data_IF_771104493193
#
_entry.id   IF_771104493193
#
_cell.length_a   1.000
_cell.length_b   1.000
_cell.length_c   1.000
_cell.angle_alpha   90.00
_cell.angle_beta   90.00
_cell.angle_gamma   90.00
#
_symmetry.space_group_name_H-M   'P 1'
#
loop_
_entity.id
_entity.type
_entity.pdbx_description
1 polymer ?
#
# COMPACT_ATOMS: atom_id res chain seq x y z
N UNK A 1 6.15 19.99 -5.03
CA UNK A 1 4.64 19.59 -5.10
C UNK A 1 3.68 20.22 -5.13
N UNK A 2 3.05 20.12 -5.92
CA UNK A 2 1.53 21.01 -6.20
C UNK A 2 0.52 20.44 -5.19
N UNK A 3 -0.18 21.30 -5.42
CA UNK A 3 -1.69 21.01 -4.54
C UNK A 3 -2.51 20.03 -5.41
N UNK A 4 -2.21 19.47 -6.34
CA UNK A 4 -2.95 18.52 -7.27
C UNK A 4 -2.83 17.02 -7.08
N UNK A 5 -1.93 16.50 -6.19
CA UNK A 5 -1.36 15.73 -5.51
C UNK A 5 -2.65 15.37 -4.81
N UNK A 6 -3.31 14.10 -5.17
CA UNK A 6 -5.00 13.65 -4.43
C UNK A 6 -5.94 14.97 -4.35
N UNK A 7 -6.02 15.63 -5.08
CA UNK A 7 -6.93 16.61 -5.90
C UNK A 7 -8.50 15.68 -5.97
N UNK A 8 -8.38 14.57 -6.15
CA UNK A 8 -9.55 13.72 -6.63
C UNK A 8 -10.33 13.21 -5.24
N UNK A 9 -9.45 13.67 -3.93
CA UNK A 9 -9.81 13.17 -2.60
C UNK A 9 -10.23 13.89 -2.23
N UNK A 10 -11.59 13.73 -1.58
CA UNK A 10 -12.18 14.66 -0.17
C UNK A 10 -11.95 14.41 1.23
N UNK A 11 -11.47 15.72 2.10
CA UNK A 11 -10.94 15.74 3.52
C UNK A 11 -9.50 15.68 3.39
N UNK A 12 -9.39 15.29 5.10
CA UNK A 12 -8.20 14.50 5.24
C UNK A 12 -6.46 15.88 4.91
N UNK A 13 -6.75 17.24 5.19
CA UNK A 13 -5.95 18.14 4.22
C UNK A 13 -4.59 17.69 5.09
N UNK A 14 -4.57 17.26 6.09
CA UNK A 14 -3.46 16.81 7.05
C UNK A 14 -3.01 15.64 6.61
N UNK A 15 -3.63 14.81 6.28
CA UNK A 15 -2.88 13.12 5.92
C UNK A 15 -2.38 13.54 4.19
N UNK A 16 -3.09 14.34 3.24
CA UNK A 16 -2.96 14.43 2.19
C UNK A 16 -0.95 15.50 2.33
N UNK A 17 -1.25 16.70 3.38
CA UNK A 17 -0.04 17.33 2.66
C UNK A 17 1.13 16.76 3.71
N UNK A 18 1.02 15.91 4.77
CA UNK A 18 1.95 14.88 4.97
C UNK A 18 2.15 14.10 3.88
N UNK A 19 1.80 13.49 3.11
CA UNK A 19 2.26 12.55 2.25
C UNK A 19 2.72 13.16 1.05
N UNK A 20 2.09 14.72 0.63
CA UNK A 20 2.54 15.35 -0.43
C UNK A 20 4.14 15.90 0.19
N UNK A 21 4.29 16.21 1.43
CA UNK A 21 5.86 16.68 1.79
C UNK A 21 6.59 15.30 1.88
N UNK A 22 6.31 14.31 2.40
CA UNK A 22 6.99 12.95 2.34
C UNK A 22 7.67 12.44 1.31
N UNK A 23 6.35 12.42 0.14
CA UNK A 23 6.84 12.64 -1.56
C UNK A 23 8.12 13.29 -1.85
N UNK A 24 8.05 14.55 -1.51
CA UNK A 24 8.97 15.97 -1.84
C UNK A 24 10.17 15.83 -1.65
N UNK A 25 10.39 14.65 -0.43
CA UNK A 25 11.47 14.73 0.86
C UNK A 25 12.26 13.28 0.17
N UNK A 26 11.31 12.29 -0.40
CA UNK A 26 11.39 11.17 -0.48
C UNK A 26 11.53 10.61 1.16
N UNK A 27 10.59 10.61 1.61
CA UNK A 27 10.91 10.30 3.19
C UNK A 27 9.49 9.62 3.52
N UNK A 28 9.04 8.67 2.32
CA UNK A 28 7.52 8.36 2.45
C UNK A 28 8.56 6.61 3.45
N UNK A 29 7.51 6.03 4.18
CA UNK A 29 7.67 5.17 5.17
C UNK A 29 7.47 4.23 4.53
N UNK A 30 8.11 3.28 4.71
CA UNK A 30 8.14 1.92 4.07
C UNK A 30 6.81 0.80 4.54
N UNK A 31 6.59 1.63 5.48
CA UNK A 31 5.21 0.94 6.03
C UNK A 31 3.71 1.87 6.76
N UNK A 32 3.13 1.73 6.36
CA UNK A 32 1.99 3.36 6.69
C UNK A 32 0.21 2.15 6.60
N UNK A 33 0.15 2.64 7.92
CA UNK A 33 -1.48 2.17 8.29
C UNK A 33 -2.46 3.29 8.09
N UNK A 34 -3.56 2.61 7.39
CA UNK A 34 -4.56 3.98 7.06
C UNK A 34 -5.42 3.62 7.43
N UNK A 35 -5.93 4.42 7.87
CA UNK A 35 -7.51 4.33 8.93
C UNK A 35 -8.58 5.07 8.03
N UNK A 36 -9.74 4.88 7.82
CA UNK A 36 -10.35 4.87 7.53
C UNK A 36 -11.76 4.62 7.00
N UNK A 37 -13.03 5.18 7.17
CA UNK A 37 -14.47 4.52 7.11
C UNK A 37 -14.43 4.21 5.81
N UNK A 38 -15.41 2.71 5.70
CA UNK A 38 -15.62 2.25 4.14
C UNK A 38 -16.27 3.28 3.27
N UNK A 39 -15.31 3.64 1.70
CA UNK A 39 -15.75 4.35 0.60
C UNK A 39 -14.73 6.00 1.35
N UNK A 40 -14.05 5.67 2.16
CA UNK A 40 -13.34 6.98 2.65
C UNK A 40 -12.23 7.59 1.65
N UNK A 41 -12.19 6.68 0.68
CA UNK A 41 -11.14 7.19 -0.84
C UNK A 41 -9.20 6.58 -0.08
N UNK A 42 -9.67 5.08 0.71
CA UNK A 42 -7.86 4.83 1.42
C UNK A 42 -7.12 4.40 0.32
N UNK A 43 -8.45 3.66 -0.95
CA UNK A 43 -7.38 2.73 -1.85
C UNK A 43 -7.32 3.94 -2.76
N UNK A 44 -8.05 4.96 -2.81
CA UNK A 44 -7.75 5.83 -3.75
C UNK A 44 -6.41 6.51 -3.53
N UNK A 45 -6.18 6.96 -2.24
CA UNK A 45 -5.06 7.64 -1.59
C UNK A 45 -3.95 6.86 -1.86
N UNK A 46 -3.73 5.53 -1.91
CA UNK A 46 -2.69 5.00 -1.95
C UNK A 46 -2.23 5.07 -3.13
N UNK A 47 -2.87 4.49 -4.63
CA UNK A 47 -3.29 4.76 -5.95
C UNK A 47 -2.17 5.80 -6.09
N UNK A 48 -2.90 6.88 -5.97
CA UNK A 48 -2.40 8.39 -6.30
C UNK A 48 -0.48 8.13 -5.85
N UNK A 49 -0.43 7.72 -4.56
CA UNK A 49 0.74 7.51 -3.81
C UNK A 49 1.94 6.77 -4.52
N UNK A 50 1.01 5.74 -5.23
CA UNK A 50 2.11 4.45 -5.62
C UNK A 50 2.18 5.29 -7.22
N UNK A 51 1.70 6.00 -7.70
CA UNK A 51 1.38 6.73 -9.28
C UNK A 51 2.82 7.54 -9.02
N UNK A 52 2.16 8.49 -7.52
CA UNK A 52 3.36 9.48 -7.33
C UNK A 52 5.10 8.99 -7.80
N UNK A 53 5.36 7.66 -6.84
CA UNK A 53 6.27 7.17 -6.47
C UNK A 53 6.85 6.90 -7.65
N UNK A 54 5.60 6.19 -8.57
CA UNK A 54 6.64 5.55 -9.53
C UNK A 54 6.70 6.03 -10.83
N UNK A 55 6.34 7.82 -10.78
CA UNK A 55 6.43 8.12 -12.35
C UNK A 55 5.21 7.88 -13.60
N UNK A 56 5.15 8.84 -14.23
CA UNK A 56 4.17 8.85 -15.25
C UNK A 56 3.93 7.54 -16.27
N UNK A 57 4.79 6.75 -16.40
CA UNK A 57 5.05 5.84 -17.67
C UNK A 57 4.53 4.39 -17.34
N UNK A 58 4.26 4.57 -16.08
CA UNK A 58 3.43 3.21 -15.40
C UNK A 58 1.83 3.38 -14.71
N UNK A 59 1.41 4.84 -14.96
CA UNK A 59 0.64 5.53 -14.59
C UNK A 59 -0.86 4.57 -14.52
N UNK A 60 -1.14 4.03 -16.08
CA UNK A 60 -2.00 3.55 -16.40
C UNK A 60 -2.11 2.28 -15.64
N UNK A 61 -1.24 1.60 -15.43
CA UNK A 61 -1.12 0.06 -15.51
C UNK A 61 -1.31 0.08 -13.90
N UNK A 62 -1.32 1.05 -12.79
CA UNK A 62 -1.13 0.84 -11.97
C UNK A 62 -2.58 1.59 -11.18
N UNK A 63 -3.19 2.38 -12.18
CA UNK A 63 -4.34 2.73 -11.85
C UNK A 63 -5.47 1.41 -12.24
N UNK A 64 -5.49 0.92 -13.29
CA UNK A 64 -6.29 -0.29 -14.03
C UNK A 64 -5.76 -1.84 -13.17
N UNK A 65 -4.86 -1.32 -12.24
CA UNK A 65 -4.79 -2.93 -11.36
C UNK A 65 -4.37 -3.71 -12.32
N UNK A 66 -3.50 -3.69 -13.36
CA UNK A 66 -2.68 -4.59 -14.27
C UNK A 66 -0.98 -4.71 -14.14
N UNK A 67 -0.57 -3.82 -12.83
CA UNK A 67 0.86 -3.10 -12.52
C UNK A 67 1.23 -4.83 -11.53
N UNK A 68 2.50 -5.85 -12.04
CA UNK A 68 2.66 -6.87 -11.52
C UNK A 68 3.74 -6.44 -10.30
N UNK A 69 4.09 -5.18 -9.96
CA UNK A 69 4.63 -5.06 -8.69
C UNK A 69 4.03 -4.02 -7.45
N UNK A 70 2.26 -3.97 -8.06
CA UNK A 70 1.51 -3.61 -6.94
C UNK A 70 0.50 -5.02 -6.58
N UNK A 71 1.24 -5.40 -5.56
CA UNK A 71 0.52 -6.78 -4.97
C UNK A 71 -0.78 -6.23 -4.25
N UNK A 72 -1.60 -6.38 -4.59
CA UNK A 72 -2.97 -6.36 -3.30
C UNK A 72 -3.27 -7.51 -2.87
N UNK A 73 -3.54 -7.72 -1.25
CA UNK A 73 -4.10 -8.66 -0.58
C UNK A 73 -5.54 -8.20 0.06
N UNK A 74 -6.50 -9.16 0.18
CA UNK A 74 -8.26 -8.70 0.57
C UNK A 74 -8.74 -9.94 0.84
N UNK A 75 -9.39 -9.57 1.88
CA UNK A 75 -10.14 -10.61 2.23
C UNK A 75 -10.95 -11.17 1.16
N UNK A 76 -11.20 -12.45 1.34
CA UNK A 76 -11.57 -13.53 0.45
C UNK A 76 -13.45 -13.14 0.50
N UNK A 77 -14.33 -13.17 -0.58
CA UNK A 77 -15.40 -13.21 -0.34
C UNK A 77 -16.00 -14.12 1.05
N UNK A 78 -15.39 -15.37 0.75
CA UNK A 78 -16.22 -16.67 1.09
C UNK A 78 -15.40 -17.09 2.75
N UNK A 79 -14.36 -15.95 3.22
CA UNK A 79 -14.06 -16.22 4.27
C UNK A 79 -14.15 -15.10 5.15
N UNK A 80 -13.63 -15.18 6.62
CA UNK A 80 -13.60 -14.65 7.84
C UNK A 80 -12.15 -13.56 7.92
N UNK A 81 -11.62 -14.14 7.72
CA UNK A 81 -10.16 -13.88 8.04
C UNK A 81 -8.77 -14.12 6.73
N UNK A 82 -7.87 -13.28 6.97
CA UNK A 82 -7.00 -13.76 6.19
C UNK A 82 -5.68 -14.15 6.89
N UNK A 83 -5.41 -15.35 6.83
CA UNK A 83 -4.55 -16.19 7.57
C UNK A 83 -3.13 -16.11 7.19
N UNK A 84 -1.80 -17.10 7.56
CA UNK A 84 -0.50 -16.72 7.65
C UNK A 84 -0.09 -16.90 6.31
N UNK A 85 -1.22 -17.57 5.14
CA UNK A 85 -0.62 -18.03 3.63
C UNK A 85 -0.56 -16.89 2.96
N UNK A 86 -1.35 -15.63 3.34
CA UNK A 86 -1.41 -14.13 2.91
C UNK A 86 0.31 -13.48 3.25
N UNK A 87 0.25 -13.80 4.35
CA UNK A 87 2.13 -13.16 4.95
C UNK A 87 2.82 -13.87 4.49
N UNK A 88 2.56 -15.04 4.06
CA UNK A 88 3.82 -16.19 3.48
C UNK A 88 4.11 -15.53 1.76
N UNK A 89 3.09 -15.55 1.33
CA UNK A 89 2.89 -14.91 -0.30
C UNK A 89 4.13 -13.56 -0.19
N UNK A 90 3.13 -12.87 0.23
CA UNK A 90 3.98 -11.28 0.93
C UNK A 90 5.40 -11.13 0.82
N UNK A 91 5.72 -12.24 2.12
CA UNK A 91 7.31 -12.42 1.67
C UNK A 91 8.25 -12.97 0.52
N UNK A 92 6.95 -13.93 -0.03
CA UNK A 92 7.82 -14.47 -1.30
C UNK A 92 8.28 -13.59 -2.15
N UNK A 93 7.25 -12.91 -2.11
CA UNK A 93 7.33 -11.41 -3.62
C UNK A 93 8.12 -10.36 -2.64
N UNK A 94 8.08 -10.26 -2.11
CA UNK A 94 8.89 -9.37 -1.19
C UNK A 94 10.42 -9.44 -1.35
N UNK A 95 10.91 -10.62 -1.49
CA UNK A 95 11.89 -11.35 -2.24
C UNK A 95 12.66 -11.02 -3.49
N UNK A 96 12.03 -10.64 -4.37
CA UNK A 96 12.01 -10.86 -5.84
C UNK A 96 11.58 -9.38 -6.34
N UNK A 97 13.09 -9.24 -7.60
CA UNK A 97 12.90 -7.67 -7.94
C UNK A 97 11.84 -6.82 -8.85
N UNK A 98 11.72 -6.04 -8.82
CA UNK A 98 10.68 -5.21 -9.22
C UNK A 98 10.21 -5.37 -10.71
N UNK A 99 9.78 -5.78 -11.91
CA UNK A 99 9.20 -6.20 -13.20
C UNK A 99 9.42 -4.48 -13.78
N UNK A 100 8.54 -3.26 -13.50
CA UNK A 100 7.87 -2.88 -14.19
C UNK A 100 8.64 -1.40 -13.46
N UNK A 101 8.36 -1.60 -12.39
CA UNK A 101 9.01 -0.21 -11.16
C UNK A 101 10.15 -0.47 -10.70
N UNK A 102 10.75 0.77 -9.83
CA UNK A 102 11.82 1.15 -9.52
C UNK A 102 11.78 0.39 -8.09
N UNK A 103 10.19 0.03 -7.26
CA UNK A 103 9.88 -0.66 -6.27
C UNK A 103 8.84 -1.40 -6.27
N UNK A 104 8.72 -2.13 -5.10
CA UNK A 104 7.78 -3.28 -4.92
C UNK A 104 6.48 -2.43 -4.26
N UNK A 105 5.49 -2.76 -3.95
CA UNK A 105 4.18 -2.15 -3.39
C UNK A 105 3.33 -3.24 -2.96
N UNK A 106 2.79 -3.13 -1.61
CA UNK A 106 2.07 -4.32 -1.10
C UNK A 106 1.04 -3.63 -0.39
N UNK A 107 -0.36 -3.78 -1.02
CA UNK A 107 -1.13 -2.81 -0.45
C UNK A 107 -2.20 -4.12 0.12
N UNK A 108 -2.38 -4.10 1.47
CA UNK A 108 -3.11 -5.22 2.22
C UNK A 108 -4.20 -4.41 2.89
N UNK A 109 -5.72 -4.79 1.83
CA UNK A 109 -7.04 -4.24 2.19
C UNK A 109 -7.29 -5.32 3.95
N UNK A 110 -8.65 -4.83 4.26
CA UNK A 110 -9.07 -5.25 5.41
C UNK A 110 -7.88 -5.87 6.21
N UNK A 111 -6.81 -5.12 6.73
CA UNK A 111 -5.94 -5.28 7.85
C UNK A 111 -6.70 -6.08 9.15
N UNK A 112 -7.56 -5.43 9.61
CA UNK A 112 -7.98 -5.66 10.71
C UNK A 112 -8.62 -7.13 10.75
N UNK A 113 -8.83 -7.38 9.48
CA UNK A 113 -9.01 -9.17 9.27
C UNK A 113 -8.16 -10.45 9.44
N UNK A 114 -6.95 -9.90 9.41
CA UNK A 114 -5.49 -10.83 9.24
C UNK A 114 -5.33 -11.44 10.46
N UNK A 115 -5.62 -12.80 10.90
CA UNK A 115 -4.97 -13.45 12.06
C UNK A 115 -3.52 -12.74 12.71
N UNK A 116 -3.30 -13.33 13.85
CA UNK A 116 -2.92 -13.07 14.96
C UNK A 116 -1.09 -13.52 14.19
N UNK A 117 -1.68 -14.68 13.65
CA UNK A 117 -0.65 -15.35 13.21
C UNK A 117 0.26 -14.57 12.07
N UNK A 118 -0.88 -14.16 10.92
CA UNK A 118 -0.49 -13.68 9.94
C UNK A 118 0.22 -12.40 10.17
N UNK A 119 -0.34 -11.43 11.08
CA UNK A 119 -0.12 -10.20 11.97
C UNK A 119 1.55 -10.33 12.58
N UNK A 120 1.67 -11.42 12.97
CA UNK A 120 3.03 -11.59 13.50
C UNK A 120 3.88 -11.95 12.75
N UNK A 121 3.78 -12.92 10.99
CA UNK A 121 4.79 -13.05 9.99
C UNK A 121 4.70 -11.87 9.11
N UNK A 122 3.75 -10.79 9.84
CA UNK A 122 4.05 -9.34 8.64
C UNK A 122 4.93 -8.88 9.32
N UNK A 123 4.81 -8.57 10.79
CA UNK A 123 5.77 -7.61 11.56
C UNK A 123 7.06 -7.87 11.25
N UNK A 124 7.51 -9.61 11.26
CA UNK A 124 8.71 -9.78 11.08
C UNK A 124 9.42 -9.11 9.30
N UNK A 125 8.21 -9.12 8.47
CA UNK A 125 8.87 -9.00 7.52
C UNK A 125 9.10 -6.99 7.43
N UNK A 126 8.09 -6.26 8.37
CA UNK A 126 8.36 -4.96 8.34
C UNK A 126 9.16 -4.36 8.90
N UNK A 127 9.79 -5.53 9.87
CA UNK A 127 11.37 -5.22 10.80
C UNK A 127 12.41 -4.75 10.34
N UNK A 128 12.15 -5.60 9.06
CA UNK A 128 13.30 -5.55 8.20
C UNK A 128 13.41 -5.82 6.53
N UNK A 129 12.51 -4.20 6.47
CA UNK A 129 12.39 -4.44 5.14
C UNK A 129 13.17 -4.61 3.99
N UNK A 130 12.97 -4.93 2.90
CA UNK A 130 13.93 -5.06 1.59
C UNK A 130 13.55 -3.81 1.17
N UNK A 131 14.90 -3.65 0.92
CA UNK A 131 15.56 -2.07 -0.40
C UNK A 131 14.20 -2.20 -1.22
N UNK A 132 13.37 -0.59 -1.45
CA UNK A 132 12.92 -0.79 -2.37
C UNK A 132 11.47 -1.51 -2.42
N UNK A 133 10.87 -2.00 -0.94
CA UNK A 133 9.38 -2.11 -0.44
C UNK A 133 8.77 -1.59 0.15
N UNK A 134 7.73 -1.43 -0.18
CA UNK A 134 6.37 -0.39 0.71
C UNK A 134 5.28 -1.33 1.18
N UNK A 135 4.83 -0.81 2.32
CA UNK A 135 3.26 -1.41 2.67
C UNK A 135 2.63 -0.80 2.99
N UNK A 136 1.10 -0.89 2.51
CA UNK A 136 -0.01 0.02 2.79
C UNK A 136 -1.29 -0.40 3.64
N UNK A 137 -1.19 -0.85 4.75
CA UNK A 137 -2.65 -1.60 5.50
C UNK A 137 -3.50 -0.54 5.36
N UNK A 138 -4.90 -1.52 4.98
CA UNK A 138 -5.79 -0.56 5.02
C UNK A 138 -6.78 -0.83 6.03
N UNK A 139 -7.73 -0.40 6.74
CA UNK A 139 -8.46 -0.69 7.86
C UNK A 139 -9.29 0.46 8.29
N UNK A 140 -10.46 -0.26 8.69
CA UNK A 140 -11.86 0.63 9.00
C UNK A 140 -11.47 1.11 10.11
N UNK A 141 -10.70 0.46 11.12
CA UNK A 141 -10.25 1.31 12.48
C UNK A 141 -8.95 1.19 12.74
#
# INVERSE_FOLDING_TARGET
MNSSLFSCLIGNDKVKRYLSDALRQETVPHALIIEGARGSGKHTLVTELICAMSGAENEEKIRNGTCVDVIVTELPPDRKSIGVEAAREIRRWASIEPNDLDGKFFVIHDAAALTLQAQNALLKILEEPCEGVWFFLLTEN
#
